data_IF_038975796153
#
_entry.id   IF_038975796153
#
_cell.length_a   1.000
_cell.length_b   1.000
_cell.length_c   1.000
_cell.angle_alpha   90.00
_cell.angle_beta   90.00
_cell.angle_gamma   90.00
#
_symmetry.space_group_name_H-M   'P 1'
#
loop_
_entity.id
_entity.type
_entity.pdbx_description
1 polymer ?
#
# COMPACT_ATOMS: atom_id res chain seq x y z
N UNK A 1 8.92 50.83 -87.40
CA UNK A 1 10.40 50.98 -87.34
C UNK A 1 9.68 50.48 -85.35
N UNK A 2 9.52 49.77 -84.88
CA UNK A 2 8.72 49.34 -83.50
C UNK A 2 10.05 48.20 -83.40
N UNK A 3 10.79 48.52 -81.57
CA UNK A 3 11.46 47.65 -81.03
C UNK A 3 11.78 48.43 -80.14
N UNK A 4 12.11 48.06 -78.49
CA UNK A 4 12.77 48.52 -77.45
C UNK A 4 11.18 49.22 -76.46
N UNK A 5 10.57 48.11 -75.51
CA UNK A 5 9.91 48.60 -74.53
C UNK A 5 9.51 47.36 -73.70
N UNK A 6 10.28 46.32 -73.68
CA UNK A 6 9.45 45.49 -73.01
C UNK A 6 11.04 44.20 -71.53
N UNK A 7 11.52 45.37 -71.35
CA UNK A 7 12.60 44.77 -70.46
C UNK A 7 12.62 45.39 -68.71
N UNK A 8 11.82 46.13 -68.47
CA UNK A 8 11.85 46.88 -67.37
C UNK A 8 10.69 46.13 -66.17
N UNK A 9 9.93 45.30 -66.81
CA UNK A 9 9.05 44.55 -65.43
C UNK A 9 9.04 43.74 -64.78
N UNK A 10 10.16 42.96 -64.78
CA UNK A 10 10.42 41.17 -64.59
C UNK A 10 11.31 41.35 -63.60
N UNK A 11 11.80 42.32 -63.16
CA UNK A 11 12.99 42.70 -61.99
C UNK A 11 12.46 42.75 -60.65
N UNK A 12 10.89 43.36 -60.67
CA UNK A 12 11.10 43.86 -59.03
C UNK A 12 9.75 42.90 -58.30
N UNK A 13 8.87 42.22 -58.89
CA UNK A 13 8.72 40.58 -58.61
C UNK A 13 9.06 39.96 -57.68
N UNK A 14 10.91 39.66 -57.96
CA UNK A 14 11.38 38.65 -57.06
C UNK A 14 11.87 39.43 -56.05
N UNK A 15 11.80 40.05 -55.57
CA UNK A 15 12.50 40.93 -54.01
C UNK A 15 11.41 40.51 -53.17
N UNK A 16 10.26 40.29 -53.49
CA UNK A 16 9.07 40.57 -52.48
C UNK A 16 8.66 39.06 -51.89
N UNK A 17 8.98 37.68 -53.03
CA UNK A 17 8.98 36.75 -52.19
C UNK A 17 9.58 35.92 -51.30
N UNK A 18 10.82 36.84 -51.33
CA UNK A 18 12.16 35.94 -50.63
C UNK A 18 11.99 36.52 -48.73
N UNK A 19 11.22 37.68 -48.44
CA UNK A 19 11.04 37.78 -46.75
C UNK A 19 9.85 37.37 -46.30
N UNK A 20 8.99 36.40 -46.57
CA UNK A 20 7.87 35.77 -46.45
C UNK A 20 7.91 34.42 -45.67
N UNK A 21 9.18 34.07 -45.85
CA UNK A 21 10.04 32.59 -45.33
C UNK A 21 10.32 32.17 -43.59
N UNK A 22 10.40 33.86 -43.21
CA UNK A 22 11.41 33.87 -41.95
C UNK A 22 10.50 33.97 -41.00
N UNK A 23 9.25 33.42 -40.67
CA UNK A 23 8.15 33.76 -39.66
C UNK A 23 7.21 32.42 -39.40
N UNK A 24 7.93 31.31 -39.17
CA UNK A 24 7.23 30.32 -38.16
C UNK A 24 8.06 29.09 -37.51
N UNK A 25 8.67 29.43 -36.90
CA UNK A 25 9.49 28.92 -35.88
C UNK A 25 8.95 28.30 -34.73
N UNK A 26 7.75 27.26 -34.71
CA UNK A 26 6.77 26.55 -33.85
C UNK A 26 8.00 26.39 -33.11
N UNK A 27 7.60 26.90 -31.36
CA UNK A 27 9.00 26.65 -30.32
C UNK A 27 7.23 25.19 -30.10
N UNK A 28 7.78 24.41 -30.18
CA UNK A 28 7.76 23.08 -30.09
C UNK A 28 7.57 23.49 -28.40
N UNK A 29 6.53 23.77 -27.91
CA UNK A 29 6.73 23.53 -25.76
C UNK A 29 6.61 21.90 -26.02
N UNK A 30 8.05 21.13 -25.85
CA UNK A 30 8.22 20.24 -24.83
C UNK A 30 6.87 20.40 -23.64
N UNK A 31 5.71 19.56 -24.23
CA UNK A 31 5.05 19.05 -22.97
C UNK A 31 5.83 17.99 -22.25
N UNK A 32 6.82 18.70 -21.08
CA UNK A 32 6.80 17.61 -20.16
C UNK A 32 5.67 17.13 -19.25
N UNK A 33 5.16 16.08 -19.82
CA UNK A 33 4.24 15.28 -19.38
C UNK A 33 5.86 14.92 -17.92
N UNK A 34 5.11 15.46 -17.16
CA UNK A 34 5.30 15.12 -15.45
C UNK A 34 4.35 13.75 -15.55
N UNK A 35 5.40 12.39 -15.77
CA UNK A 35 4.70 11.55 -15.35
C UNK A 35 4.36 11.77 -14.08
N UNK A 36 3.92 11.78 -13.15
CA UNK A 36 3.49 11.93 -12.17
C UNK A 36 3.35 10.63 -12.34
N UNK A 37 5.08 10.12 -11.28
CA UNK A 37 4.99 8.91 -10.61
C UNK A 37 3.79 8.98 -9.61
N UNK A 38 2.80 7.85 -10.33
CA UNK A 38 1.76 7.28 -8.93
C UNK A 38 3.04 6.30 -8.75
N UNK A 39 3.31 6.71 -7.41
CA UNK A 39 3.88 6.02 -6.46
C UNK A 39 3.39 4.63 -6.30
N UNK A 40 3.77 4.08 -7.14
CA UNK A 40 2.83 2.37 -7.30
C UNK A 40 3.58 2.08 -5.66
N UNK A 41 2.56 1.95 -5.00
CA UNK A 41 2.67 2.10 -3.35
C UNK A 41 3.26 0.51 -3.45
N UNK A 42 4.61 0.50 -3.10
CA UNK A 42 5.25 -0.35 -3.17
C UNK A 42 5.64 -1.42 -1.39
N UNK A 43 4.78 -2.85 -2.27
CA UNK A 43 4.37 -3.01 -0.52
C UNK A 43 5.18 -3.39 0.13
N UNK A 44 4.67 -3.09 1.49
CA UNK A 44 5.95 -3.14 2.63
C UNK A 44 5.98 -4.89 3.21
N UNK A 45 7.29 -5.50 3.55
CA UNK A 45 7.37 -6.28 4.49
C UNK A 45 6.67 -6.10 5.78
N UNK A 46 7.14 -5.03 6.50
CA UNK A 46 6.39 -4.32 7.57
C UNK A 46 5.67 -3.44 7.66
N UNK A 47 4.46 -3.31 8.53
CA UNK A 47 3.58 -2.22 8.47
C UNK A 47 3.20 -1.71 9.66
N UNK A 48 3.63 -0.68 9.51
CA UNK A 48 3.22 0.22 10.84
C UNK A 48 1.65 0.55 11.24
N UNK A 49 0.97 0.74 12.08
CA UNK A 49 -0.27 0.81 11.62
C UNK A 49 -0.55 2.23 12.27
N UNK A 50 -0.09 3.21 12.61
CA UNK A 50 -0.32 4.54 12.17
C UNK A 50 0.56 5.08 10.76
N UNK A 51 1.03 4.27 10.27
CA UNK A 51 1.24 5.08 8.70
C UNK A 51 0.04 4.92 8.27
N UNK A 52 0.15 5.85 7.45
CA UNK A 52 -1.23 6.28 6.44
C UNK A 52 -1.70 5.41 5.16
N UNK A 53 0.01 5.52 4.96
CA UNK A 53 0.54 4.78 3.86
C UNK A 53 0.33 3.54 3.95
N UNK A 54 0.44 2.77 5.10
CA UNK A 54 -0.07 1.35 5.08
C UNK A 54 -1.48 0.74 4.61
N UNK A 55 -2.04 1.69 4.32
CA UNK A 55 -3.78 1.99 4.41
C UNK A 55 -3.95 0.75 2.82
N UNK A 56 -3.18 1.17 1.74
CA UNK A 56 -3.68 0.12 0.56
C UNK A 56 -3.23 -1.21 1.23
N UNK A 57 -2.81 -1.60 2.17
CA UNK A 57 -2.21 -3.18 2.74
C UNK A 57 -2.97 -3.71 3.38
N UNK A 58 -3.66 -2.87 4.35
CA UNK A 58 -4.96 -3.64 5.29
C UNK A 58 -6.51 -3.39 4.19
N UNK A 59 -6.33 -4.87 3.83
CA UNK A 59 -7.35 -5.92 3.25
C UNK A 59 -8.78 -5.52 3.71
N UNK A 60 -8.97 -5.89 5.08
CA UNK A 60 -10.09 -5.82 5.94
C UNK A 60 -10.03 -6.00 7.83
N UNK A 61 -10.77 -5.30 8.51
CA UNK A 61 -10.91 -5.66 9.77
C UNK A 61 -9.71 -4.40 10.65
N UNK A 62 -9.66 -3.79 10.42
CA UNK A 62 -8.97 -2.41 10.38
C UNK A 62 -9.77 -1.33 10.83
N UNK A 63 -9.89 -0.33 11.97
CA UNK A 63 -10.22 0.85 12.06
C UNK A 63 -9.76 2.05 11.88
N UNK A 64 -10.01 3.07 11.91
CA UNK A 64 -9.44 4.18 11.72
C UNK A 64 -7.97 4.56 12.79
N UNK A 65 -7.22 4.67 12.37
CA UNK A 65 -5.65 5.14 13.25
C UNK A 65 -6.24 6.18 14.38
N UNK A 66 -5.65 5.76 15.48
CA UNK A 66 -5.72 6.29 17.07
C UNK A 66 -4.44 6.69 17.21
N UNK A 67 -4.18 8.09 17.73
CA UNK A 67 -3.06 8.65 18.32
C UNK A 67 -2.17 8.51 17.21
N UNK A 68 -2.76 8.61 16.07
CA UNK A 68 -0.91 8.51 15.22
C UNK A 68 -0.45 6.95 15.43
N UNK A 69 -0.65 6.11 15.77
CA UNK A 69 0.04 4.91 16.70
C UNK A 69 -0.30 3.62 16.32
N UNK A 70 -1.46 3.52 16.47
CA UNK A 70 -2.53 1.83 16.47
C UNK A 70 -3.89 2.09 15.89
N UNK A 71 -4.31 0.64 15.73
CA UNK A 71 -5.49 0.62 15.08
C UNK A 71 -5.91 -0.49 15.71
N UNK A 72 -7.73 -0.15 16.40
CA UNK A 72 -8.23 -1.20 16.70
C UNK A 72 -8.43 -2.21 15.72
N UNK A 73 -8.58 -3.49 15.80
CA UNK A 73 -8.98 -4.21 14.80
C UNK A 73 -10.68 -5.02 15.17
N UNK A 74 -11.40 -5.64 14.45
CA UNK A 74 -12.33 -6.30 14.16
C UNK A 74 -12.06 -8.16 14.77
N UNK A 75 -12.87 -8.89 15.09
CA UNK A 75 -12.51 -10.31 15.30
C UNK A 75 -11.87 -10.75 14.08
N UNK A 76 -11.83 -10.15 12.71
CA UNK A 76 -11.37 -10.79 11.57
C UNK A 76 -10.71 -9.85 10.93
N UNK A 77 -9.65 -9.65 10.44
CA UNK A 77 -8.42 -8.48 10.19
C UNK A 77 -7.31 -9.80 8.82
N UNK A 78 -7.41 -8.46 7.98
CA UNK A 78 -5.89 -9.30 7.02
C UNK A 78 -5.43 -8.10 6.42
N UNK A 79 -4.33 -8.37 5.80
CA UNK A 79 -3.47 -7.93 5.29
C UNK A 79 -2.46 -8.12 4.36
N UNK A 80 -2.16 -7.42 2.99
CA UNK A 80 -1.00 -7.70 2.17
C UNK A 80 0.32 -7.59 2.35
N UNK A 81 1.12 -8.32 2.42
CA UNK A 81 2.59 -8.07 2.47
C UNK A 81 3.75 -8.65 1.71
N UNK A 82 4.62 -7.71 1.31
CA UNK A 82 6.05 -8.09 0.47
C UNK A 82 6.44 -9.11 1.26
N UNK A 83 6.44 -10.60 0.69
CA UNK A 83 7.80 -11.62 1.48
C UNK A 83 9.13 -10.49 1.19
N UNK A 84 9.69 -11.15 2.46
CA UNK A 84 11.28 -10.60 2.37
C UNK A 84 12.25 -11.14 1.64
N UNK A 85 13.46 -10.88 0.76
CA UNK A 85 14.03 -11.26 0.35
C UNK A 85 14.27 -12.66 0.52
N UNK A 86 14.42 -13.65 -0.70
CA UNK A 86 14.97 -15.11 -0.29
C UNK A 86 13.95 -15.74 0.76
N UNK A 87 12.76 -15.02 1.05
CA UNK A 87 11.89 -15.90 2.02
C UNK A 87 11.24 -17.24 1.20
N UNK A 88 11.20 -17.29 -0.05
CA UNK A 88 10.57 -18.27 -0.71
C UNK A 88 11.60 -19.41 -0.40
N UNK A 89 12.76 -19.52 -0.17
CA UNK A 89 13.96 -20.70 0.10
C UNK A 89 14.02 -20.64 1.57
N UNK A 90 13.87 -19.55 2.06
CA UNK A 90 14.06 -19.83 3.96
C UNK A 90 13.40 -19.61 4.21
N UNK A 91 12.26 -19.20 4.23
CA UNK A 91 10.86 -19.18 5.18
C UNK A 91 10.99 -17.87 5.72
N UNK A 92 10.10 -17.28 6.23
CA UNK A 92 9.71 -16.08 7.17
C UNK A 92 9.51 -16.15 8.41
N UNK A 93 9.45 -15.13 9.47
CA UNK A 93 8.76 -14.91 10.43
C UNK A 93 7.78 -14.04 10.75
N UNK A 94 6.54 -14.31 10.13
CA UNK A 94 5.26 -13.52 10.73
C UNK A 94 5.13 -13.39 12.16
N UNK A 95 5.33 -11.86 12.17
CA UNK A 95 5.05 -11.20 13.69
C UNK A 95 3.82 -10.18 13.51
N UNK A 96 2.79 -10.64 14.57
CA UNK A 96 2.03 -9.28 14.85
C UNK A 96 2.16 -8.93 16.21
N UNK A 97 2.21 -7.24 16.37
CA UNK A 97 2.66 -6.64 17.93
C UNK A 97 1.23 -6.09 17.74
N UNK A 98 0.52 -6.38 19.50
CA UNK A 98 -0.83 -5.47 19.80
C UNK A 98 -1.18 -5.60 21.06
N UNK A 99 -1.93 -4.90 21.80
CA UNK A 99 -1.86 -4.57 22.95
C UNK A 99 -3.35 -5.19 23.15
N UNK A 100 -3.80 -5.97 24.18
CA UNK A 100 -5.27 -6.68 24.58
C UNK A 100 -4.89 -6.15 25.60
N UNK A 101 -6.68 -4.95 25.56
CA UNK A 101 -7.04 -4.05 26.32
C UNK A 101 -7.80 -5.27 27.76
N UNK A 102 -7.42 -4.54 28.66
CA UNK A 102 -8.13 -5.24 29.95
C UNK A 102 -9.81 -5.04 30.02
N UNK A 103 -9.91 -3.90 29.21
CA UNK A 103 -11.26 -4.10 28.91
C UNK A 103 -12.08 -5.04 28.16
N UNK A 104 -11.19 -5.84 27.49
CA UNK A 104 -11.73 -6.61 26.46
C UNK A 104 -11.86 -8.12 27.32
N UNK A 105 -10.64 -8.01 27.79
CA UNK A 105 -10.08 -9.41 28.51
C UNK A 105 -11.01 -9.84 29.86
N UNK A 106 -11.19 -8.58 30.18
CA UNK A 106 -12.66 -8.69 31.48
C UNK A 106 -13.61 -9.64 30.84
N UNK A 107 -14.10 -8.86 29.50
CA UNK A 107 -15.15 -10.06 29.48
C UNK A 107 -15.41 -11.00 28.72
N UNK A 108 -14.04 -11.34 27.89
CA UNK A 108 -13.86 -12.49 27.26
C UNK A 108 -13.34 -13.76 28.30
N UNK A 109 -12.22 -13.52 28.78
CA UNK A 109 -11.42 -14.03 29.84
C UNK A 109 -10.18 -14.42 29.05
N UNK A 110 -10.15 -14.97 27.56
CA UNK A 110 -9.18 -15.48 27.12
C UNK A 110 -9.07 -15.25 25.84
N UNK A 111 -8.43 -14.90 24.82
CA UNK A 111 -8.63 -15.07 23.20
C UNK A 111 -8.02 -15.57 22.47
N UNK A 112 -7.89 -16.37 21.28
CA UNK A 112 -7.20 -17.44 20.75
C UNK A 112 -7.38 -16.51 19.36
N UNK A 113 -6.23 -16.55 19.00
CA UNK A 113 -5.18 -16.12 17.49
C UNK A 113 -4.93 -16.56 16.83
N UNK A 114 -5.52 -16.98 16.02
CA UNK A 114 -5.06 -17.78 15.26
C UNK A 114 -4.82 -16.70 13.13
N UNK A 115 -3.58 -17.31 12.23
CA UNK A 115 -3.26 -16.93 11.93
C UNK A 115 -3.39 -17.36 10.40
N UNK A 116 -3.48 -17.04 9.06
CA UNK A 116 -3.62 -17.87 7.75
C UNK A 116 -2.86 -17.13 6.80
N UNK A 117 -1.71 -18.08 5.68
CA UNK A 117 -1.11 -17.57 4.90
C UNK A 117 -1.17 -17.67 3.67
N UNK A 118 -1.59 -17.09 2.70
CA UNK A 118 -2.57 -17.71 1.86
C UNK A 118 -3.49 -18.40 1.79
N UNK A 119 -4.12 -18.51 2.47
CA UNK A 119 -5.18 -19.63 2.94
C UNK A 119 -4.58 -20.87 4.22
N UNK A 120 -3.44 -21.02 3.80
CA UNK A 120 -2.85 -22.03 5.14
C UNK A 120 -2.73 -21.70 6.44
N UNK A 121 -3.04 -22.59 7.46
CA UNK A 121 -3.62 -21.77 8.91
C UNK A 121 -2.35 -22.38 9.74
N UNK A 122 -1.98 -21.71 10.06
CA UNK A 122 -1.14 -21.57 11.40
C UNK A 122 -0.89 -21.89 12.73
N UNK A 123 -0.30 -21.97 13.42
CA UNK A 123 -0.22 -22.59 14.51
C UNK A 123 -1.47 -21.82 15.90
N UNK A 124 -2.57 -21.89 16.61
CA UNK A 124 -2.99 -20.73 17.32
C UNK A 124 -2.22 -20.78 18.59
N UNK A 125 -2.48 -19.31 19.24
CA UNK A 125 -1.98 -18.82 20.41
C UNK A 125 -3.06 -18.23 21.46
N UNK A 126 -2.79 -18.67 22.39
CA UNK A 126 -3.89 -18.15 23.56
C UNK A 126 -3.51 -17.56 24.76
N UNK A 127 -3.85 -16.02 24.66
CA UNK A 127 -3.90 -15.27 25.56
C UNK A 127 -4.73 -14.73 26.62
N UNK A 128 -4.37 -14.71 28.23
CA UNK A 128 -5.23 -14.84 29.31
C UNK A 128 -4.23 -13.72 30.14
N UNK A 129 -3.06 -12.93 29.97
CA UNK A 129 -3.35 -11.47 30.45
C UNK A 129 -2.87 -10.62 29.07
N UNK A 130 -3.75 -9.21 29.52
CA UNK A 130 -3.54 -8.19 29.04
C UNK A 130 -2.52 -7.28 28.93
N UNK A 131 -2.19 -6.56 28.16
CA UNK A 131 -0.75 -5.48 27.89
C UNK A 131 -0.57 -5.86 26.28
N UNK A 132 0.82 -5.49 26.23
CA UNK A 132 1.56 -5.55 25.07
C UNK A 132 1.71 -6.91 24.72
N UNK A 133 1.48 -7.97 23.75
CA UNK A 133 1.94 -9.02 23.38
C UNK A 133 1.79 -9.10 21.78
N UNK A 134 2.59 -10.07 21.43
CA UNK A 134 3.17 -10.54 20.39
C UNK A 134 2.56 -11.85 20.03
N UNK A 135 2.39 -11.77 18.44
CA UNK A 135 1.94 -13.26 17.83
C UNK A 135 3.22 -13.80 16.87
N UNK A 136 3.60 -14.86 17.32
CA UNK A 136 5.04 -14.77 16.23
C UNK A 136 5.02 -16.88 15.75
N UNK A 137 4.62 -16.47 14.42
CA UNK A 137 4.85 -17.87 13.52
C UNK A 137 6.30 -17.87 12.83
N UNK A 138 6.40 -19.24 13.11
CA UNK A 138 7.64 -19.82 11.41
C UNK A 138 6.83 -20.09 10.18
N UNK A 139 6.61 -19.40 9.07
CA UNK A 139 6.18 -19.32 7.62
C UNK A 139 6.65 -20.08 6.98
N UNK A 140 6.51 -21.34 6.32
CA UNK A 140 7.46 -21.98 5.06
C UNK A 140 7.48 -20.67 4.09
N UNK A 141 8.93 -20.91 3.61
CA UNK A 141 8.90 -20.40 2.08
C UNK A 141 8.09 -20.68 0.87
N UNK A 142 7.37 -21.98 0.87
CA UNK A 142 6.84 -22.28 -0.13
C UNK A 142 4.88 -21.11 -0.09
N UNK A 143 4.80 -20.98 0.64
CA UNK A 143 3.68 -19.57 1.45
C UNK A 143 3.85 -18.54 0.63
N UNK A 144 5.77 -18.43 0.40
CA UNK A 144 5.87 -17.22 0.44
C UNK A 144 6.17 -16.65 -0.84
N UNK A 145 5.81 -17.21 -2.24
CA UNK A 145 5.76 -16.84 -3.26
C UNK A 145 4.96 -15.65 -4.01
N UNK A 146 5.64 -14.98 -4.70
CA UNK A 146 5.40 -13.94 -5.10
C UNK A 146 5.60 -12.57 -5.09
N UNK A 147 4.72 -11.45 -5.00
CA UNK A 147 5.07 -10.48 -4.96
C UNK A 147 3.92 -9.51 -3.56
N UNK A 148 3.09 -9.92 -3.44
CA UNK A 148 2.20 -10.30 -2.54
C UNK A 148 1.52 -11.32 -1.83
N UNK A 149 1.75 -11.73 0.05
CA UNK A 149 1.16 -12.85 0.60
C UNK A 149 -0.26 -12.25 1.35
N UNK A 150 -1.33 -12.50 0.96
CA UNK A 150 -2.05 -12.16 1.91
C UNK A 150 -2.24 -12.98 3.58
N UNK A 151 -2.56 -12.09 4.15
CA UNK A 151 -2.46 -13.03 6.06
C UNK A 151 -3.54 -12.70 6.08
N UNK A 152 -4.36 -13.57 6.46
CA UNK A 152 -5.33 -13.05 7.33
C UNK A 152 -5.71 -13.71 9.07
N UNK A 153 -5.92 -12.98 9.82
CA UNK A 153 -6.32 -12.94 11.17
C UNK A 153 -7.58 -13.33 11.94
N UNK A 154 -7.20 -14.36 12.78
CA UNK A 154 -9.34 -14.36 13.45
C UNK A 154 -8.74 -14.88 14.66
N UNK A 155 -9.57 -14.04 15.78
CA UNK A 155 -10.12 -14.26 17.24
C UNK A 155 -11.03 -14.97 17.35
N UNK A 156 -10.80 -16.20 18.13
CA UNK A 156 -11.82 -16.76 18.70
C UNK A 156 -13.30 -16.08 19.54
N UNK A 157 -12.18 -14.67 20.04
CA UNK A 157 -13.29 -13.84 20.98
C UNK A 157 -13.31 -12.45 20.50
N UNK A 158 -13.91 -11.74 20.37
CA UNK A 158 -13.99 -10.26 20.36
C UNK A 158 -14.82 -9.67 21.17
N UNK A 159 -15.29 -8.07 21.18
CA UNK A 159 -16.38 -7.34 21.45
C UNK A 159 -17.34 -7.08 20.73
N UNK A 160 -18.37 -8.02 20.35
CA UNK A 160 -19.46 -7.16 19.64
C UNK A 160 -19.84 -5.65 19.56
N UNK A 161 -20.54 -4.88 18.65
CA UNK A 161 -20.57 -3.80 18.50
C UNK A 161 -21.82 -3.46 19.12
N UNK A 162 -21.69 -2.28 20.40
CA UNK A 162 -22.62 -2.29 20.80
C UNK A 162 -22.79 -2.76 22.51
N UNK A 163 -21.55 -3.56 22.51
CA UNK A 163 -20.64 -3.92 23.93
C UNK A 163 -20.30 -3.02 25.02
N UNK A 164 -19.35 -2.19 24.81
CA UNK A 164 -19.07 -1.31 24.75
C UNK A 164 -18.75 0.05 23.77
N UNK A 165 -18.46 -0.06 23.27
CA UNK A 165 -19.05 1.35 22.22
C UNK A 165 -19.63 0.43 20.73
N UNK A 166 -19.97 1.34 19.78
CA UNK A 166 -20.79 1.26 18.56
C UNK A 166 -19.49 0.20 17.58
N UNK A 167 -18.25 -0.11 17.35
CA UNK A 167 -17.83 -0.96 16.70
C UNK A 167 -17.50 -1.95 17.57
N UNK A 168 -17.25 -2.96 16.49
CA UNK A 168 -16.53 -4.29 16.86
C UNK A 168 -15.33 -4.03 17.86
N UNK A 169 -14.65 -4.21 18.51
CA UNK A 169 -13.54 -4.41 19.36
C UNK A 169 -12.88 -5.68 19.29
N UNK A 170 -11.76 -6.11 18.84
CA UNK A 170 -10.52 -7.16 18.25
C UNK A 170 -9.83 -7.03 19.91
N UNK A 171 -8.39 -6.54 18.87
CA UNK A 171 -7.02 -6.12 19.53
C UNK A 171 -6.96 -4.32 19.35
N UNK A 172 -6.04 -4.11 19.56
CA UNK A 172 -5.27 -2.87 19.63
C UNK A 172 -4.16 -3.31 18.57
N UNK A 173 -3.56 -3.22 17.01
CA UNK A 173 -2.43 -3.67 16.23
C UNK A 173 -1.46 -2.37 16.25
N UNK A 174 -0.39 -2.38 16.70
CA UNK A 174 0.56 -1.71 16.35
C UNK A 174 1.35 -1.75 14.92
N UNK A 175 2.04 -2.72 14.99
CA UNK A 175 2.71 -3.69 13.63
C UNK A 175 2.12 -5.34 13.13
N UNK A 176 2.38 -5.12 11.82
CA UNK A 176 1.87 -6.62 11.35
C UNK A 176 3.42 -6.32 9.71
N UNK A 177 4.06 -8.04 10.41
CA UNK A 177 4.87 -7.86 9.40
C UNK A 177 6.00 -9.02 9.32
N UNK A 178 6.24 -9.48 8.11
CA UNK A 178 7.17 -10.55 7.94
C UNK A 178 9.02 -10.52 8.10
N UNK A 179 9.68 -10.72 9.01
CA UNK A 179 10.83 -10.26 9.38
C UNK A 179 11.44 -11.82 8.57
N UNK A 180 13.05 -11.17 7.63
CA UNK A 180 14.01 -12.18 7.11
C UNK A 180 14.55 -13.44 8.38
N UNK A 181 14.36 -14.81 7.51
CA UNK A 181 15.64 -15.78 8.71
C UNK A 181 16.78 -15.78 8.19
#
# INVERSE_FOLDING_TARGET
MLADCFLSRRAMTLGLCLLLLAGCRQREKKIRIQQTDEDSATLASVIHMGDAKAAPQLLKGFHSIEENSWRWTTGQFAVALRPPRNAAIRGAVLRLKFVLPDAVLSKVKKVSLSAAVNGTSLPPETYEKSGELEYTRDVDGKLLSGEAVNVEFTLDKFLPAGEIEQRELGVIASSVGFEAK
#
